data_IF_473604050457
#
_entry.id   IF_473604050457
#
_cell.length_a   1.000
_cell.length_b   1.000
_cell.length_c   1.000
_cell.angle_alpha   90.00
_cell.angle_beta   90.00
_cell.angle_gamma   90.00
#
_symmetry.space_group_name_H-M   'P 1'
#
loop_
_entity.id
_entity.type
_entity.pdbx_description
1 polymer ?
#
# COMPACT_ATOMS: atom_id res chain seq x y z
N UNK A 1 -0.55 5.21 -10.32
CA UNK A 1 0.22 6.48 -10.05
C UNK A 1 0.90 5.96 -11.06
N UNK A 2 0.92 7.12 -12.13
CA UNK A 2 1.81 7.15 -13.28
C UNK A 2 2.75 8.29 -13.44
N UNK A 3 4.73 7.37 -12.89
CA UNK A 3 5.35 7.44 -12.77
C UNK A 3 5.94 7.82 -11.32
N UNK A 4 7.19 8.46 -11.16
CA UNK A 4 7.50 8.70 -9.93
C UNK A 4 6.93 9.58 -8.73
N UNK A 5 6.07 10.45 -9.77
CA UNK A 5 5.79 12.02 -8.95
C UNK A 5 4.71 12.17 -9.61
N UNK A 6 3.47 11.53 -9.98
CA UNK A 6 2.20 11.63 -10.55
C UNK A 6 1.50 10.87 -9.89
N UNK A 7 0.84 11.45 -8.93
CA UNK A 7 -0.46 10.15 -8.01
C UNK A 7 -1.63 10.54 -8.63
N UNK A 8 -2.45 9.49 -9.46
CA UNK A 8 -3.67 9.22 -10.08
C UNK A 8 -4.85 9.42 -9.48
N UNK A 9 -4.86 8.99 -8.10
CA UNK A 9 -5.84 8.73 -7.02
C UNK A 9 -5.48 7.97 -5.85
N UNK A 10 -5.90 8.07 -4.75
CA UNK A 10 -5.45 7.57 -4.03
C UNK A 10 -6.90 7.28 -2.78
N UNK A 11 -6.77 6.52 -1.71
CA UNK A 11 -7.89 6.18 -0.88
C UNK A 11 -8.05 4.54 -0.40
N UNK A 12 -8.97 4.58 0.88
CA UNK A 12 -8.97 3.02 1.20
C UNK A 12 -10.52 2.81 1.46
N UNK A 13 -10.95 1.57 2.14
CA UNK A 13 -12.25 1.05 1.73
C UNK A 13 -11.81 -0.36 3.26
N UNK A 14 -13.06 0.36 3.84
CA UNK A 14 -13.11 -0.55 4.88
C UNK A 14 -14.51 -1.58 4.24
N UNK A 15 -13.92 -2.91 4.46
CA UNK A 15 -14.66 -3.86 4.19
C UNK A 15 -14.94 -5.10 5.58
N UNK A 16 -16.45 -5.13 5.59
CA UNK A 16 -16.95 -5.57 7.09
C UNK A 16 -17.24 -6.93 7.39
N UNK A 17 -17.44 -7.26 6.14
CA UNK A 17 -17.60 -9.09 6.01
C UNK A 17 -17.36 -9.98 4.61
N UNK A 18 -16.51 -10.80 4.90
CA UNK A 18 -15.87 -11.59 3.75
C UNK A 18 -14.87 -11.07 3.31
N UNK A 19 -13.80 -10.05 4.21
CA UNK A 19 -12.66 -9.37 4.11
C UNK A 19 -12.09 -9.55 2.72
N UNK A 20 -11.57 -10.89 2.34
CA UNK A 20 -11.02 -11.57 1.30
C UNK A 20 -11.52 -11.03 -0.08
N UNK A 21 -13.18 -11.93 -0.24
CA UNK A 21 -14.00 -11.71 -0.86
C UNK A 21 -13.95 -10.68 -1.28
N UNK A 22 -14.36 -9.25 -0.66
CA UNK A 22 -14.92 -8.01 -1.08
C UNK A 22 -13.59 -6.88 -1.40
N UNK A 23 -12.18 -7.56 -1.00
CA UNK A 23 -11.33 -7.27 -1.30
C UNK A 23 -10.82 -7.41 -3.00
N UNK A 24 -10.80 -8.65 -3.10
CA UNK A 24 -10.95 -9.24 -4.51
C UNK A 24 -11.81 -8.50 -5.39
N UNK A 25 -13.23 -7.96 -4.90
CA UNK A 25 -13.95 -7.40 -5.46
C UNK A 25 -13.48 -5.95 -6.26
N UNK A 26 -12.66 -5.45 -4.67
CA UNK A 26 -12.50 -4.02 -4.83
C UNK A 26 -10.84 -4.20 -6.20
N UNK A 27 -10.08 -5.17 -5.94
CA UNK A 27 -8.97 -5.44 -6.50
C UNK A 27 -9.33 -5.19 -8.39
N UNK A 28 -10.25 -6.24 -8.47
CA UNK A 28 -10.47 -6.59 -9.74
C UNK A 28 -11.41 -5.26 -10.68
N UNK A 29 -11.82 -4.16 -9.73
CA UNK A 29 -12.31 -3.34 -9.96
C UNK A 29 -11.69 -2.11 -10.55
N UNK A 30 -10.44 -2.40 -9.27
CA UNK A 30 -9.06 -1.06 -9.90
C UNK A 30 -8.54 -1.77 -10.90
N UNK A 31 -7.76 -2.88 -11.30
CA UNK A 31 -7.41 -3.66 -12.52
C UNK A 31 -8.11 -3.37 -13.82
N UNK A 32 -9.53 -3.71 -13.57
CA UNK A 32 -10.54 -3.05 -14.92
C UNK A 32 -10.66 -1.67 -15.22
N UNK A 33 -10.53 -1.28 -14.19
CA UNK A 33 -10.75 0.31 -14.49
C UNK A 33 -9.41 1.28 -14.91
N UNK A 34 -8.61 0.74 -14.43
CA UNK A 34 -6.88 1.81 -14.55
C UNK A 34 -6.26 1.09 -15.54
N UNK A 35 -6.33 0.09 -15.82
CA UNK A 35 -5.89 -1.02 -16.22
C UNK A 35 -4.05 -1.07 -16.19
N UNK A 36 -3.57 -1.02 -15.01
CA UNK A 36 -2.23 -1.01 -14.17
C UNK A 36 -1.32 -1.91 -15.50
N UNK A 37 0.22 -1.53 -15.19
CA UNK A 37 0.88 -2.73 -15.90
C UNK A 37 1.54 -3.42 -14.67
N UNK A 38 1.83 -2.97 -13.53
CA UNK A 38 2.08 -3.55 -12.21
C UNK A 38 1.66 -2.77 -11.22
N UNK A 39 1.52 -4.57 -10.09
CA UNK A 39 0.49 -4.65 -8.30
C UNK A 39 1.62 -4.25 -7.88
N UNK A 40 1.80 -3.29 -7.04
CA UNK A 40 2.56 -3.40 -5.98
C UNK A 40 1.88 -4.00 -4.52
N UNK A 41 2.49 -4.98 -4.04
CA UNK A 41 1.58 -5.74 -2.68
C UNK A 41 3.02 -5.29 -1.51
N UNK A 42 3.01 -5.05 -0.15
CA UNK A 42 3.53 -5.32 0.72
C UNK A 42 3.75 -7.27 0.62
N UNK A 43 5.23 -7.14 0.93
CA UNK A 43 6.09 -8.42 1.21
C UNK A 43 5.49 -8.59 2.66
N UNK A 44 4.75 -9.71 3.04
CA UNK A 44 4.11 -9.74 4.15
C UNK A 44 4.72 -10.43 4.95
N UNK A 45 5.96 -11.03 5.59
CA UNK A 45 6.68 -12.33 5.75
C UNK A 45 6.55 -12.94 7.45
N UNK A 46 5.66 -12.11 8.33
CA UNK A 46 5.79 -12.48 9.75
C UNK A 46 4.11 -12.38 10.26
N UNK A 47 3.91 -13.83 11.35
CA UNK A 47 3.14 -13.40 12.12
C UNK A 47 2.24 -15.13 11.95
N UNK A 48 1.81 -15.50 13.08
CA UNK A 48 1.25 -16.71 13.38
C UNK A 48 -0.54 -16.23 13.53
N UNK A 49 -1.08 -14.89 13.55
CA UNK A 49 -2.48 -14.47 13.71
C UNK A 49 -3.17 -14.68 12.93
N UNK A 50 -4.54 -14.99 12.87
CA UNK A 50 -5.46 -15.26 11.94
C UNK A 50 -5.54 -14.16 10.66
N UNK A 51 -5.28 -13.08 11.62
CA UNK A 51 -4.99 -11.45 10.41
C UNK A 51 -4.35 -11.66 9.50
N UNK A 52 -2.72 -12.28 9.76
CA UNK A 52 -1.63 -12.75 9.07
C UNK A 52 -1.83 -13.67 7.89
N UNK A 53 -2.22 -14.89 8.41
CA UNK A 53 -2.92 -15.84 7.61
C UNK A 53 -3.23 -15.68 6.91
N UNK A 54 -4.69 -14.93 7.00
CA UNK A 54 -6.11 -14.06 6.05
C UNK A 54 -5.31 -13.25 4.69
N UNK A 55 -3.93 -12.72 5.43
CA UNK A 55 -3.92 -11.80 4.02
C UNK A 55 -3.34 -12.26 3.44
N UNK A 56 -2.27 -13.20 4.09
CA UNK A 56 -1.06 -13.93 3.04
C UNK A 56 -2.14 -15.16 2.01
N UNK A 57 -3.06 -15.17 2.46
CA UNK A 57 -4.24 -15.67 1.72
C UNK A 57 -4.47 -15.17 0.60
N UNK A 58 -5.21 -14.02 1.18
CA UNK A 58 -5.72 -12.53 -0.11
C UNK A 58 -4.35 -12.36 -1.01
N UNK A 59 -3.39 -12.21 -0.43
CA UNK A 59 -2.46 -11.75 -1.62
C UNK A 59 -2.11 -12.94 -2.60
N UNK A 60 -2.04 -14.75 -1.92
CA UNK A 60 -2.02 -15.31 -2.77
C UNK A 60 -2.70 -15.48 -4.19
N UNK A 61 -4.19 -15.16 -4.07
CA UNK A 61 -5.38 -14.95 -4.49
C UNK A 61 -5.44 -13.78 -5.47
N UNK A 62 -4.61 -12.47 -5.16
CA UNK A 62 -4.29 -11.61 -5.63
C UNK A 62 -3.31 -11.43 -6.82
N UNK A 63 -2.57 -12.40 -6.62
CA UNK A 63 -1.11 -12.47 -7.41
C UNK A 63 -1.93 -13.73 -8.63
N UNK A 64 -2.63 -14.54 -8.30
CA UNK A 64 -2.74 -15.20 -9.21
C UNK A 64 -4.24 -14.54 -10.43
N UNK A 65 -4.98 -13.53 -9.59
CA UNK A 65 -5.63 -13.29 -10.66
C UNK A 65 -5.19 -11.85 -11.53
N UNK A 66 -4.12 -11.20 -10.53
CA UNK A 66 -3.30 -10.44 -11.54
C UNK A 66 -2.53 -11.37 -12.87
N UNK A 67 -2.06 -12.49 -12.31
CA UNK A 67 -1.33 -13.36 -13.27
C UNK A 67 -2.28 -13.53 -14.48
N UNK A 68 -3.58 -13.84 -14.10
CA UNK A 68 -4.54 -13.98 -15.45
C UNK A 68 -5.25 -13.10 -16.30
N UNK A 69 -4.76 -11.40 -15.87
CA UNK A 69 -4.92 -10.69 -16.40
C UNK A 69 -3.66 -9.37 -16.76
N UNK A 70 -2.75 -10.95 -16.86
CA UNK A 70 -1.75 -10.34 -17.47
C UNK A 70 -0.52 -8.81 -17.06
N UNK A 71 -0.96 -8.39 -15.71
CA UNK A 71 -0.57 -7.39 -14.61
C UNK A 71 0.59 -8.18 -14.13
N UNK A 72 1.70 -7.84 -13.86
CA UNK A 72 2.80 -7.89 -12.76
C UNK A 72 2.89 -7.49 -11.50
N UNK A 73 2.89 -8.44 -10.83
CA UNK A 73 3.11 -8.32 -8.99
C UNK A 73 4.77 -8.21 -8.77
N UNK A 74 4.82 -7.07 -7.92
CA UNK A 74 6.49 -6.88 -7.13
C UNK A 74 5.77 -7.30 -5.56
N UNK A 75 6.81 -7.65 -5.26
CA UNK A 75 6.35 -7.65 -3.15
C UNK A 75 7.41 -7.12 -2.89
N UNK A 76 6.88 -5.70 -1.86
CA UNK A 76 8.15 -5.04 -1.02
C UNK A 76 7.88 -4.79 0.21
N UNK A 77 9.13 -5.09 0.74
CA UNK A 77 9.18 -5.05 2.16
C UNK A 77 8.96 -3.80 3.04
N UNK A 78 7.85 -3.45 4.08
CA UNK A 78 7.71 -2.16 4.92
C UNK A 78 9.13 -1.71 4.87
N UNK A 79 9.98 -2.65 5.66
CA UNK A 79 12.10 -2.16 5.81
C UNK A 79 12.73 -1.68 4.55
N UNK A 80 12.03 -2.13 3.31
CA UNK A 80 12.79 -1.79 1.69
C UNK A 80 11.90 -0.25 1.94
N UNK A 81 10.93 -0.24 2.02
CA UNK A 81 9.68 1.20 1.44
C UNK A 81 10.96 2.29 2.68
N UNK A 82 10.55 1.99 4.17
CA UNK A 82 11.59 2.90 4.46
C UNK A 82 13.12 3.20 4.26
N UNK A 83 13.83 2.20 4.10
CA UNK A 83 14.97 2.72 3.51
C UNK A 83 15.34 3.69 2.31
N UNK A 84 14.22 3.20 1.18
CA UNK A 84 13.94 4.25 -0.02
C UNK A 84 13.35 5.31 0.33
N UNK A 85 12.53 5.66 0.98
CA UNK A 85 11.76 6.70 1.25
C UNK A 85 12.59 7.80 1.83
N UNK A 86 13.09 7.21 3.28
CA UNK A 86 14.08 7.69 4.21
C UNK A 86 15.44 8.18 4.64
N UNK A 87 15.56 7.07 3.85
CA UNK A 87 16.95 6.39 3.82
C UNK A 87 17.84 5.78 5.09
N UNK A 88 16.53 5.54 5.95
CA UNK A 88 16.98 4.66 7.47
C UNK A 88 15.48 3.66 7.40
N UNK A 89 16.31 1.93 7.40
CA UNK A 89 15.22 0.96 7.45
C UNK A 89 14.08 1.14 9.15
N UNK A 90 14.92 2.07 9.54
CA UNK A 90 14.39 1.92 11.29
C UNK A 90 13.45 3.27 11.48
N UNK A 91 12.96 3.94 9.95
CA UNK A 91 12.13 5.41 10.41
C UNK A 91 10.71 4.79 10.53
N UNK A 92 9.97 5.76 11.54
CA UNK A 92 8.77 5.75 11.57
C UNK A 92 7.76 5.56 10.61
N UNK A 93 6.41 4.57 11.14
CA UNK A 93 5.50 5.29 9.57
C UNK A 93 4.91 6.83 9.54
N UNK A 94 4.58 7.67 10.87
CA UNK A 94 4.51 8.49 10.47
C UNK A 94 5.78 9.85 10.05
N UNK A 95 6.70 9.49 10.18
CA UNK A 95 7.89 10.19 9.48
C UNK A 95 7.40 9.85 7.77
N UNK A 96 7.87 8.64 7.33
CA UNK A 96 7.57 8.62 6.10
C UNK A 96 6.18 8.98 5.55
N UNK A 97 4.81 9.15 6.48
CA UNK A 97 3.78 9.48 6.10
C UNK A 97 3.71 11.29 5.28
N UNK A 98 5.02 11.73 6.91
CA UNK A 98 4.60 13.05 6.47
C UNK A 98 5.60 13.54 5.13
N UNK A 99 6.68 12.71 4.95
CA UNK A 99 7.81 12.66 3.72
C UNK A 99 6.77 12.90 2.31
N UNK A 100 5.47 11.49 2.49
CA UNK A 100 4.46 11.69 1.12
C UNK A 100 3.73 12.81 1.44
N UNK A 101 3.28 13.21 2.49
CA UNK A 101 2.41 14.14 2.69
C UNK A 101 3.30 15.63 1.49
N UNK A 102 4.51 15.61 1.88
CA UNK A 102 4.78 16.62 1.43
C UNK A 102 5.72 16.82 -0.23
N UNK A 103 5.61 15.45 -0.24
CA UNK A 103 5.88 15.44 -1.90
C UNK A 103 4.19 15.20 -2.62
N UNK A 104 3.29 15.00 -2.22
CA UNK A 104 2.28 15.08 -3.08
C UNK A 104 0.94 15.60 -1.80
N UNK A 105 1.17 17.30 -1.65
CA UNK A 105 0.83 17.88 -1.06
C UNK A 105 -1.00 18.04 -1.23
N UNK A 106 -1.43 17.98 -2.40
CA UNK A 106 -2.26 18.17 -2.86
C UNK A 106 -3.67 16.88 -2.89
N UNK A 107 -2.99 15.76 -2.77
CA UNK A 107 -3.63 14.22 -2.72
C UNK A 107 -3.29 14.06 -1.57
N UNK A 108 -2.45 14.43 -0.60
CA UNK A 108 -2.12 13.38 0.60
C UNK A 108 -2.24 14.62 1.86
N UNK A 109 -1.89 15.76 1.53
CA UNK A 109 -1.34 16.72 2.78
C UNK A 109 -2.60 16.91 3.67
N UNK A 110 -4.06 16.95 3.10
CA UNK A 110 -4.83 16.95 4.24
C UNK A 110 -5.44 15.75 4.59
N UNK A 111 -4.94 14.62 4.22
CA UNK A 111 -5.37 13.47 4.88
C UNK A 111 -4.82 12.66 5.46
N UNK A 112 -3.14 13.70 6.27
CA UNK A 112 -2.44 13.34 7.04
C UNK A 112 -2.75 13.40 8.62
N UNK A 113 -3.01 12.07 9.45
CA UNK A 113 -3.73 12.08 10.58
C UNK A 113 -2.57 12.61 11.79
N UNK A 114 -3.10 13.40 12.81
CA UNK A 114 -1.89 13.76 14.13
C UNK A 114 -1.46 12.86 14.22
N UNK A 115 0.04 13.02 14.67
CA UNK A 115 0.82 12.05 15.42
C UNK A 115 0.03 10.89 16.49
N UNK A 116 0.35 9.53 16.24
CA UNK A 116 -0.49 8.89 17.51
C UNK A 116 0.13 8.95 18.50
N UNK A 117 -0.77 8.76 19.70
CA UNK A 117 -0.11 9.06 21.26
C UNK A 117 0.59 6.80 21.43
N UNK A 118 0.59 6.79 22.33
CA UNK A 118 1.13 4.98 22.80
C UNK A 118 -0.53 4.50 22.70
N UNK A 119 -0.73 4.94 23.54
CA UNK A 119 -2.49 4.54 23.78
C UNK A 119 -3.58 4.89 22.80
N UNK A 120 -3.47 5.33 21.63
CA UNK A 120 -4.26 5.28 20.62
C UNK A 120 -3.76 4.09 19.83
N UNK A 121 -5.03 4.05 18.99
CA UNK A 121 -5.06 3.22 17.76
C UNK A 121 -4.40 3.53 16.68
N UNK A 122 -3.86 2.97 15.59
CA UNK A 122 -3.58 3.84 14.30
C UNK A 122 -4.72 3.82 13.70
N UNK A 123 -4.71 5.46 12.67
CA UNK A 123 -5.99 6.04 12.06
C UNK A 123 -5.67 5.12 10.96
N UNK A 124 -6.87 5.02 10.77
CA UNK A 124 -7.38 4.42 9.30
C UNK A 124 -6.52 4.85 8.03
N UNK A 125 -6.55 6.11 7.92
CA UNK A 125 -5.74 7.26 7.07
C UNK A 125 -4.66 6.54 6.63
N UNK A 126 -3.61 5.99 7.29
CA UNK A 126 -2.47 5.41 7.24
C UNK A 126 -2.83 4.43 6.30
N UNK A 127 -3.03 3.76 6.29
CA UNK A 127 -3.50 2.38 5.12
C UNK A 127 -3.32 3.31 3.55
N UNK A 128 -3.68 4.43 3.63
CA UNK A 128 -3.41 5.09 2.28
C UNK A 128 -2.22 5.51 2.03
N UNK A 129 -1.40 5.91 2.77
CA UNK A 129 0.36 6.14 2.88
C UNK A 129 1.08 5.08 2.87
N UNK A 130 0.32 3.74 3.68
CA UNK A 130 1.24 2.85 2.85
C UNK A 130 1.53 1.92 1.81
N UNK A 131 0.45 2.45 1.39
CA UNK A 131 -0.02 2.16 -0.53
C UNK A 131 0.57 2.69 -1.48
N UNK A 132 0.88 4.61 -1.15
CA UNK A 132 1.48 5.14 -2.02
C UNK A 132 3.19 4.88 -1.41
N UNK A 133 3.28 5.13 -0.41
CA UNK A 133 4.64 4.31 0.09
C UNK A 133 5.20 3.22 -0.83
N UNK A 134 4.58 1.98 -1.17
CA UNK A 134 5.29 1.50 -1.74
C UNK A 134 5.32 1.74 -3.49
N UNK A 135 3.95 1.86 -4.18
CA UNK A 135 4.25 3.00 -5.03
C UNK A 135 5.43 3.85 -5.65
N UNK A 136 5.70 4.47 -4.59
CA UNK A 136 7.00 5.43 -4.72
C UNK A 136 8.11 4.64 -4.57
N UNK A 137 8.46 3.64 -3.51
CA UNK A 137 9.47 2.89 -3.13
C UNK A 137 9.51 1.87 -4.31
N UNK A 138 8.77 1.42 -5.64
CA UNK A 138 8.94 0.84 -6.82
C UNK A 138 9.63 1.13 -7.85
N UNK A 139 9.33 2.60 -7.81
CA UNK A 139 9.93 3.73 -9.05
C UNK A 139 11.27 3.40 -9.25
N UNK A 140 12.19 3.85 -8.23
CA UNK A 140 14.00 3.24 -8.39
C UNK A 140 13.91 1.61 -8.84
N UNK A 141 13.21 0.81 -8.47
CA UNK A 141 13.49 -0.04 -8.32
C UNK A 141 13.55 -1.14 -9.75
N UNK A 142 12.60 -0.04 -10.90
CA UNK A 142 12.19 -0.32 -11.88
C UNK A 142 13.03 -0.22 -13.21
N UNK A 143 14.47 0.79 -12.90
CA UNK A 143 15.41 1.24 -13.68
C UNK A 143 16.74 0.11 -13.98
#
# INVERSE_FOLDING_TARGET
>A
MEGSDKLVACGNKAILHDKNVGALVWVNRFLQFYQPDVLVLPNVTAGDTRRAARIKTLHRKIVAWAGKKQVRVRLISSTQVRSQLLGDPKGTKFAMAQMLAGKFPTELGTRLPPKRRAWMSEDPRMDIFDAVGLAVAFWPQRK
#
